data_IF_706559123139
#
_entry.id   IF_706559123139
#
_cell.length_a   1.000
_cell.length_b   1.000
_cell.length_c   1.000
_cell.angle_alpha   90.00
_cell.angle_beta   90.00
_cell.angle_gamma   90.00
#
_symmetry.space_group_name_H-M   'P 1'
#
loop_
_entity.id
_entity.type
_entity.pdbx_description
1 polymer ?
#
# COMPACT_ATOMS: atom_id res chain seq x y z
N UNK A 1 -2.09 6.03 -8.29
CA UNK A 1 -3.39 6.52 -8.94
C UNK A 1 -2.60 7.29 -10.59
N UNK A 2 -4.08 6.57 -11.04
CA UNK A 2 -4.17 6.81 -12.50
C UNK A 2 -5.67 7.70 -12.45
N UNK A 3 -4.79 9.07 -13.09
CA UNK A 3 -6.32 10.14 -13.23
C UNK A 3 -5.46 11.15 -13.95
N UNK A 4 -5.89 11.89 -14.77
CA UNK A 4 -6.05 12.59 -16.07
C UNK A 4 -6.08 14.28 -15.39
N UNK A 5 -7.43 14.34 -14.30
CA UNK A 5 -7.83 15.35 -13.28
C UNK A 5 -6.62 16.11 -12.07
N UNK A 6 -6.16 17.17 -12.40
CA UNK A 6 -4.52 17.15 -12.18
C UNK A 6 -5.09 17.90 -10.49
N UNK A 7 -6.34 18.10 -10.41
CA UNK A 7 -6.63 18.96 -8.76
C UNK A 7 -7.25 17.35 -8.43
N UNK A 8 -8.05 16.85 -8.82
CA UNK A 8 -8.41 15.53 -8.10
C UNK A 8 -7.30 14.62 -7.68
N UNK A 9 -6.16 14.32 -8.70
CA UNK A 9 -5.40 14.00 -8.69
C UNK A 9 -4.15 13.99 -7.35
N UNK A 10 -3.95 15.86 -7.37
CA UNK A 10 -3.41 16.03 -6.27
C UNK A 10 -3.36 16.45 -4.69
N UNK A 11 -5.36 15.92 -4.72
CA UNK A 11 -5.83 16.14 -3.34
C UNK A 11 -5.73 15.14 -3.17
N UNK A 12 -6.17 13.84 -3.94
CA UNK A 12 -5.65 12.05 -3.18
C UNK A 12 -3.97 11.75 -3.21
N UNK A 13 -3.47 12.33 -3.80
CA UNK A 13 -2.04 12.32 -3.56
C UNK A 13 -1.36 13.05 -2.34
N UNK A 14 -1.75 14.56 -1.86
CA UNK A 14 -1.60 15.21 -0.76
C UNK A 14 -2.42 14.54 0.62
N UNK A 15 -3.50 13.37 0.51
CA UNK A 15 -4.77 13.28 1.36
C UNK A 15 -4.10 11.84 1.90
N UNK A 16 -3.32 10.68 0.88
CA UNK A 16 -2.56 9.88 1.13
C UNK A 16 -1.52 10.29 2.06
N UNK A 17 -0.36 10.79 1.66
CA UNK A 17 0.59 11.16 1.88
C UNK A 17 0.68 11.74 3.37
N UNK A 18 -0.68 12.48 4.05
CA UNK A 18 -0.60 12.73 5.21
C UNK A 18 -0.38 11.26 5.83
N UNK A 19 -1.00 9.98 5.75
CA UNK A 19 -1.25 8.75 6.37
C UNK A 19 -0.06 8.26 6.06
N UNK A 20 1.29 8.74 5.44
CA UNK A 20 2.15 7.75 4.88
C UNK A 20 2.24 6.90 4.29
N UNK A 21 1.59 7.36 3.05
CA UNK A 21 1.34 6.42 2.21
C UNK A 21 2.51 6.86 0.81
N UNK A 22 3.24 6.42 0.04
CA UNK A 22 3.99 6.53 -1.35
C UNK A 22 3.09 6.55 -2.01
N UNK A 23 2.67 7.51 -2.54
CA UNK A 23 1.77 7.63 -4.07
C UNK A 23 1.83 8.09 -4.93
N UNK A 24 2.84 7.50 -6.15
CA UNK A 24 2.72 7.65 -7.64
C UNK A 24 1.74 8.18 -8.40
N UNK A 25 2.05 9.15 -9.31
CA UNK A 25 0.54 9.65 -10.53
C UNK A 25 0.62 9.55 -11.81
N UNK A 26 0.20 8.77 -12.33
CA UNK A 26 0.02 8.41 -13.46
C UNK A 26 -1.24 9.30 -14.23
N UNK A 27 -1.04 10.51 -15.23
CA UNK A 27 -1.91 11.10 -15.81
C UNK A 27 -2.62 10.73 -16.87
N UNK A 28 -2.15 8.77 -17.28
CA UNK A 28 -2.46 8.34 -18.45
C UNK A 28 -2.67 6.56 -18.43
N UNK A 29 -3.20 5.99 -19.34
CA UNK A 29 -2.72 4.48 -19.21
C UNK A 29 -1.37 4.16 -19.35
N UNK A 30 -0.22 5.02 -20.13
CA UNK A 30 0.56 4.71 -20.84
C UNK A 30 1.71 4.71 -19.51
N UNK A 31 1.55 5.72 -18.93
CA UNK A 31 2.37 6.03 -17.64
C UNK A 31 2.17 5.49 -16.58
N UNK A 32 1.02 4.97 -16.37
CA UNK A 32 0.08 3.62 -15.49
C UNK A 32 1.14 2.75 -16.22
N UNK A 33 1.06 1.76 -17.44
CA UNK A 33 1.50 0.57 -17.90
C UNK A 33 3.43 0.73 -17.42
N UNK A 34 3.41 1.73 -17.44
CA UNK A 34 5.72 1.97 -17.34
C UNK A 34 5.91 1.57 -15.92
N UNK A 35 5.09 2.36 -15.08
CA UNK A 35 5.10 2.43 -13.47
C UNK A 35 4.90 0.95 -13.33
N UNK A 36 3.92 0.38 -13.41
CA UNK A 36 3.37 -1.27 -12.94
C UNK A 36 4.91 -1.86 -13.22
N UNK A 37 5.40 -1.91 -14.96
CA UNK A 37 6.64 -2.39 -15.22
C UNK A 37 7.82 -2.78 -14.71
N UNK A 38 7.88 -1.35 -13.78
CA UNK A 38 9.14 -1.06 -13.14
C UNK A 38 9.24 -0.90 -11.75
N UNK A 39 8.07 -0.49 -11.05
CA UNK A 39 7.60 -0.47 -9.54
C UNK A 39 6.76 -1.44 -9.27
N UNK A 40 6.82 -1.68 -7.75
CA UNK A 40 5.86 -2.78 -7.13
C UNK A 40 5.10 -1.87 -6.75
N UNK A 41 3.53 -1.98 -6.35
CA UNK A 41 2.64 -1.36 -5.34
C UNK A 41 1.54 -2.25 -4.92
N UNK A 42 1.20 -1.76 -3.87
CA UNK A 42 0.11 -2.10 -3.22
C UNK A 42 -1.18 -1.92 -3.52
N UNK A 43 -1.18 -0.97 -4.06
CA UNK A 43 -3.19 -0.61 -4.57
C UNK A 43 -2.61 0.01 -5.86
N UNK A 44 -3.75 0.06 -6.53
CA UNK A 44 -3.83 0.94 -7.80
C UNK A 44 -5.30 1.32 -7.64
N UNK A 45 -5.36 2.86 -7.47
CA UNK A 45 -6.41 3.35 -8.10
C UNK A 45 -6.47 4.42 -9.65
N UNK A 46 -7.63 3.27 -10.55
CA UNK A 46 -8.12 3.80 -11.45
C UNK A 46 -9.16 4.57 -11.94
N UNK A 47 -8.89 5.53 -13.07
CA UNK A 47 -10.17 5.95 -13.58
C UNK A 47 -10.05 5.01 -14.83
N UNK A 48 -11.72 4.72 -14.97
CA UNK A 48 -11.86 4.41 -16.23
C UNK A 48 -11.81 5.45 -17.47
N UNK A 49 -11.86 6.61 -17.30
CA UNK A 49 -12.23 7.32 -18.55
C UNK A 49 -10.77 8.42 -18.36
N UNK A 50 -10.08 8.11 -19.31
CA UNK A 50 -8.78 8.47 -19.25
C UNK A 50 -8.37 9.06 -20.88
N UNK A 51 -7.42 9.93 -21.07
CA UNK A 51 -7.35 11.13 -22.75
C UNK A 51 -7.05 9.69 -23.21
N UNK A 52 -5.98 8.41 -23.16
CA UNK A 52 -5.39 8.00 -23.90
C UNK A 52 -6.09 6.14 -24.01
N UNK A 53 -7.06 6.31 -23.45
CA UNK A 53 -7.88 5.00 -23.62
C UNK A 53 -8.72 4.40 -22.46
N UNK A 54 -9.64 3.89 -22.05
CA UNK A 54 -10.46 3.58 -21.55
C UNK A 54 -9.59 2.52 -20.71
N UNK A 55 -9.86 2.78 -19.09
CA UNK A 55 -9.41 1.78 -17.83
C UNK A 55 -9.50 0.53 -17.84
N UNK A 56 -10.93 0.18 -18.20
CA UNK A 56 -11.19 -1.30 -18.32
C UNK A 56 -9.99 -2.24 -19.10
N UNK A 57 -9.79 -1.66 -20.21
CA UNK A 57 -8.79 -2.28 -21.04
C UNK A 57 -7.12 -2.47 -20.11
N UNK A 58 -6.93 -1.98 -19.51
CA UNK A 58 -5.73 -1.54 -18.51
C UNK A 58 -5.66 -2.92 -17.67
N UNK A 59 -7.32 -2.71 -17.25
CA UNK A 59 -7.19 -3.30 -16.02
C UNK A 59 -7.22 -5.39 -16.26
N UNK A 60 -8.31 -5.23 -17.56
CA UNK A 60 -8.13 -6.59 -18.08
C UNK A 60 -6.90 -6.93 -18.56
N UNK A 61 -6.09 -6.60 -19.14
CA UNK A 61 -3.98 -6.64 -19.30
C UNK A 61 -3.68 -7.21 -18.24
N UNK A 62 -3.51 -5.65 -16.96
CA UNK A 62 -3.07 -6.08 -15.93
C UNK A 62 -3.49 -7.91 -15.39
N UNK A 63 -5.01 -8.30 -15.35
CA UNK A 63 -4.86 -9.55 -14.67
C UNK A 63 -4.93 -10.72 -15.75
N UNK A 64 -4.93 -10.38 -16.85
CA UNK A 64 -4.26 -11.44 -17.73
C UNK A 64 -2.75 -11.36 -17.79
N UNK A 65 -1.57 -10.69 -17.33
CA UNK A 65 -0.70 -10.57 -16.95
C UNK A 65 -0.07 -11.27 -15.53
N UNK A 66 -1.82 -11.85 -14.85
CA UNK A 66 -1.37 -12.54 -13.68
C UNK A 66 -0.78 -11.83 -12.50
N UNK A 67 -1.01 -10.38 -13.01
CA UNK A 67 -0.56 -9.36 -11.61
C UNK A 67 -1.73 -9.53 -10.42
N UNK A 68 -1.60 -9.25 -9.53
CA UNK A 68 -1.91 -9.73 -8.12
C UNK A 68 -2.84 -7.67 -7.79
N UNK A 69 -1.90 -7.37 -7.85
CA UNK A 69 -1.91 -5.98 -7.32
C UNK A 69 -3.73 -6.04 -7.38
N UNK A 70 -4.11 -4.94 -6.79
CA UNK A 70 -5.30 -5.24 -5.86
C UNK A 70 -5.90 -3.81 -6.78
N UNK A 71 -6.89 -3.30 -7.02
CA UNK A 71 -7.44 -2.21 -8.41
C UNK A 71 -8.69 -1.95 -7.89
N UNK A 72 -8.33 -0.59 -7.20
CA UNK A 72 -9.94 0.31 -7.07
C UNK A 72 -10.01 1.04 -8.22
N UNK A 73 -10.97 0.85 -8.63
CA UNK A 73 -11.88 1.88 -9.84
C UNK A 73 -12.47 2.94 -9.33
N UNK A 74 -12.33 4.25 -9.92
CA UNK A 74 -12.98 5.51 -10.01
C UNK A 74 -13.49 5.63 -11.30
N UNK A 75 -15.21 6.27 -10.61
CA UNK A 75 -15.93 6.09 -12.18
C UNK A 75 -16.97 6.69 -11.83
N UNK A 76 -17.15 7.52 -12.47
CA UNK A 76 -18.26 8.51 -12.79
C UNK A 76 -19.58 7.89 -13.09
N UNK A 77 -19.67 6.49 -13.21
CA UNK A 77 -20.61 5.99 -13.85
C UNK A 77 -21.51 5.08 -13.03
N UNK A 78 -22.38 5.46 -12.30
CA UNK A 78 -23.25 5.02 -11.28
C UNK A 78 -24.17 4.00 -11.73
N UNK A 79 -24.17 3.30 -12.90
CA UNK A 79 -25.28 2.50 -13.09
C UNK A 79 -24.70 0.95 -12.60
N UNK A 80 -25.71 0.21 -11.83
CA UNK A 80 -25.24 -1.47 -11.43
C UNK A 80 -25.13 -2.06 -12.65
N UNK A 81 -24.98 -2.53 -14.03
CA UNK A 81 -24.55 -3.02 -14.96
C UNK A 81 -22.69 -2.54 -14.94
N UNK A 82 -22.79 -1.06 -15.18
CA UNK A 82 -21.28 -1.38 -15.25
C UNK A 82 -20.55 -1.23 -13.88
N UNK A 83 -20.89 -1.07 -12.86
CA UNK A 83 -20.30 -2.23 -11.57
C UNK A 83 -20.10 -3.67 -11.65
N UNK A 84 -20.89 -4.26 -12.00
CA UNK A 84 -21.09 -5.79 -12.23
C UNK A 84 -19.75 -5.77 -13.57
N UNK A 85 -20.00 -5.28 -14.32
CA UNK A 85 -18.42 -5.35 -15.50
C UNK A 85 -17.42 -5.18 -14.88
N UNK A 86 -17.37 -4.13 -13.79
CA UNK A 86 -15.75 -3.86 -13.15
C UNK A 86 -15.42 -4.80 -12.47
N UNK A 87 -15.89 -5.43 -12.05
CA UNK A 87 -15.71 -6.55 -10.82
C UNK A 87 -15.31 -7.95 -11.71
N UNK A 88 -16.08 -8.05 -12.42
CA UNK A 88 -16.20 -9.20 -13.52
C UNK A 88 -14.87 -9.14 -14.02
N UNK A 89 -14.29 -7.78 -14.53
CA UNK A 89 -13.17 -7.60 -15.28
C UNK A 89 -11.79 -7.80 -14.21
N UNK A 90 -12.16 -8.20 -12.69
CA UNK A 90 -11.16 -8.41 -11.51
C UNK A 90 -10.83 -7.34 -10.90
N UNK A 91 -11.58 -5.88 -11.19
CA UNK A 91 -11.25 -4.91 -10.26
C UNK A 91 -11.51 -5.53 -8.57
N UNK A 92 -11.26 -4.75 -7.59
CA UNK A 92 -11.00 -6.07 -6.00
C UNK A 92 -12.68 -4.62 -5.35
N UNK A 93 -12.54 -3.60 -5.86
CA UNK A 93 -13.80 -2.39 -5.47
C UNK A 93 -14.06 -1.35 -7.03
N UNK A 94 -14.56 -0.59 -6.34
CA UNK A 94 -15.15 0.96 -7.16
C UNK A 94 -15.31 2.12 -6.28
N UNK A 95 -15.48 3.36 -6.70
CA UNK A 95 -15.79 4.32 -5.82
C UNK A 95 -16.40 5.28 -7.20
N UNK A 96 -17.35 5.68 -6.81
CA UNK A 96 -18.04 6.88 -7.51
C UNK A 96 -17.98 8.00 -7.42
N UNK A 97 -17.94 8.64 -8.64
CA UNK A 97 -17.10 10.44 -8.27
C UNK A 97 -18.68 10.76 -8.58
N UNK A 98 -18.48 12.04 -7.93
CA UNK A 98 -18.04 12.91 -6.72
C UNK A 98 -17.91 11.38 -5.17
N UNK A 99 -16.64 11.43 -5.08
CA UNK A 99 -16.50 10.97 -3.83
C UNK A 99 -16.46 11.20 -2.34
N UNK A 100 -16.50 11.27 -1.15
CA UNK A 100 -15.31 11.30 -0.08
C UNK A 100 -14.42 10.62 0.41
N UNK A 101 -13.56 11.73 0.52
CA UNK A 101 -12.25 11.13 1.07
C UNK A 101 -12.00 9.70 1.96
N UNK A 102 -13.06 10.30 2.88
CA UNK A 102 -13.19 9.45 4.28
C UNK A 102 -13.52 7.58 4.01
N UNK A 103 -14.68 7.91 2.63
CA UNK A 103 -14.89 7.07 1.95
C UNK A 103 -13.85 5.70 1.27
N UNK A 104 -13.05 6.62 0.35
CA UNK A 104 -11.85 6.01 -0.49
C UNK A 104 -10.89 5.40 0.41
N UNK A 105 -10.46 5.83 1.88
CA UNK A 105 -9.72 5.67 2.70
C UNK A 105 -10.15 4.19 2.97
N UNK A 106 -11.60 4.23 3.75
CA UNK A 106 -11.83 3.60 3.96
C UNK A 106 -11.85 1.95 3.59
N UNK A 107 -12.21 1.86 1.65
CA UNK A 107 -11.98 1.02 0.68
C UNK A 107 -11.17 0.66 0.62
N UNK A 108 -10.12 1.54 0.58
CA UNK A 108 -8.40 1.51 0.11
C UNK A 108 -7.81 -0.07 1.53
N UNK A 109 -8.26 0.70 2.40
CA UNK A 109 -7.79 -0.73 4.01
C UNK A 109 -8.33 -1.39 3.88
N UNK A 110 -9.80 -1.71 3.16
CA UNK A 110 -10.54 -2.92 3.72
C UNK A 110 -10.49 -3.73 2.30
N UNK A 111 -9.40 -3.61 1.20
CA UNK A 111 -8.75 -3.97 0.17
C UNK A 111 -7.70 -4.39 0.25
N UNK A 112 -6.85 -3.46 0.91
CA UNK A 112 -5.57 -3.60 1.23
C UNK A 112 -5.38 -4.95 2.52
N UNK A 113 -5.88 -4.96 2.86
CA UNK A 113 -6.33 -5.95 4.63
C UNK A 113 -6.48 -7.17 4.08
N UNK A 114 -7.82 -7.25 2.82
CA UNK A 114 -8.31 -8.54 2.29
C UNK A 114 -6.70 -9.33 1.70
N UNK A 115 -5.76 -8.83 1.11
CA UNK A 115 -4.53 -9.42 0.65
C UNK A 115 -3.61 -9.10 1.73
N UNK A 116 -3.42 -9.28 3.08
CA UNK A 116 -2.62 -9.44 4.15
C UNK A 116 -3.54 -10.51 5.16
N UNK A 117 -4.66 -11.43 4.44
CA UNK A 117 -5.20 -12.27 4.90
C UNK A 117 -5.67 -12.20 6.64
N UNK A 118 -5.81 -10.98 7.11
CA UNK A 118 -6.15 -10.33 7.98
C UNK A 118 -7.48 -9.90 8.15
N UNK A 119 -8.43 -10.80 9.39
CA UNK A 119 -9.65 -10.34 9.51
C UNK A 119 -10.22 -9.35 10.09
N UNK A 120 -9.20 -8.85 11.41
CA UNK A 120 -9.04 -8.11 12.34
C UNK A 120 -8.24 -6.59 12.11
N UNK A 121 -8.47 -5.63 12.52
CA UNK A 121 -7.77 -4.33 12.55
C UNK A 121 -6.66 -4.43 13.34
N UNK A 122 -6.08 -5.50 14.07
CA UNK A 122 -4.56 -5.63 14.54
C UNK A 122 -3.88 -6.32 13.95
N UNK A 123 -2.55 -6.23 14.10
CA UNK A 123 -2.19 -7.28 13.83
C UNK A 123 -1.12 -8.25 14.44
N UNK A 124 -0.61 -9.30 15.01
CA UNK A 124 -0.03 -9.53 16.16
C UNK A 124 0.84 -10.97 15.36
N UNK A 125 2.15 -10.47 16.03
CA UNK A 125 3.18 -11.06 15.96
C UNK A 125 4.22 -11.44 17.43
N UNK A 126 4.14 -12.81 18.00
CA UNK A 126 5.32 -13.00 18.68
C UNK A 126 5.06 -12.28 20.31
N UNK A 127 3.91 -11.95 20.74
CA UNK A 127 3.42 -11.21 21.40
C UNK A 127 3.35 -9.79 21.07
N UNK A 128 3.82 -9.29 20.12
CA UNK A 128 3.95 -7.75 19.44
C UNK A 128 2.46 -7.18 18.83
N UNK A 129 1.82 -6.83 19.59
CA UNK A 129 0.23 -6.35 18.60
C UNK A 129 0.82 -4.61 18.20
N UNK A 130 0.11 -5.39 16.61
CA UNK A 130 0.06 -3.65 16.19
C UNK A 130 -1.11 -3.54 15.90
N UNK A 131 -1.46 -1.92 15.99
CA UNK A 131 -2.75 -1.34 15.96
C UNK A 131 -2.38 -0.06 14.78
N UNK A 132 -2.75 -0.48 13.78
CA UNK A 132 -2.56 0.52 12.37
C UNK A 132 -3.24 2.13 12.63
N UNK A 133 -4.74 1.77 12.94
CA UNK A 133 -5.55 2.68 13.63
C UNK A 133 -5.13 3.62 14.44
N UNK A 134 -4.55 3.37 15.77
CA UNK A 134 -3.65 3.99 16.63
C UNK A 134 -2.34 4.47 16.16
N UNK A 135 -1.95 3.80 15.28
CA UNK A 135 -0.38 4.05 14.97
C UNK A 135 0.24 3.52 15.92
N UNK A 136 0.14 2.60 16.95
CA UNK A 136 0.68 2.04 17.47
C UNK A 136 1.43 0.05 17.91
N UNK A 137 1.88 -0.23 19.20
CA UNK A 137 2.98 -0.95 19.25
C UNK A 137 2.52 -1.49 20.31
N UNK A 138 2.22 -2.64 20.71
CA UNK A 138 2.02 -2.97 21.97
C UNK A 138 2.73 -3.79 22.05
N UNK A 139 3.51 -4.36 23.59
CA UNK A 139 4.32 -5.20 23.93
C UNK A 139 4.40 -5.04 25.25
N UNK A 140 3.97 -5.88 25.92
CA UNK A 140 4.80 -6.08 27.62
C UNK A 140 3.82 -5.20 28.70
N UNK A 141 2.92 -5.06 28.06
CA UNK A 141 2.08 -3.44 28.36
C UNK A 141 2.70 -2.12 28.33
N UNK A 142 3.33 -2.50 27.55
CA UNK A 142 4.10 -1.15 27.06
C UNK A 142 3.54 -0.33 25.72
N UNK A 143 3.08 0.64 25.02
CA UNK A 143 2.61 1.66 24.43
C UNK A 143 3.42 2.04 23.82
N UNK A 144 3.79 1.79 22.60
CA UNK A 144 4.84 3.05 21.76
C UNK A 144 4.25 3.07 20.52
N UNK A 145 4.31 4.69 20.24
CA UNK A 145 3.78 5.19 18.82
C UNK A 145 4.73 5.01 17.59
N UNK A 146 3.90 5.12 16.82
CA UNK A 146 4.61 5.00 15.47
C UNK A 146 4.58 6.40 14.94
N UNK A 147 5.51 6.69 14.04
CA UNK A 147 5.35 7.76 12.79
C UNK A 147 5.03 7.35 11.48
N UNK A 148 4.17 7.59 10.73
CA UNK A 148 3.80 7.04 9.73
C UNK A 148 4.25 6.28 8.45
N UNK A 149 5.97 6.57 8.70
CA UNK A 149 6.54 5.81 7.68
C UNK A 149 7.10 4.51 8.61
N UNK A 150 7.10 4.71 9.43
CA UNK A 150 7.64 3.87 10.51
C UNK A 150 6.49 2.72 10.70
N UNK A 151 5.26 3.36 11.15
CA UNK A 151 3.75 2.21 10.50
C UNK A 151 3.68 2.13 9.46
N UNK A 152 3.60 2.60 8.30
CA UNK A 152 3.79 0.97 7.06
C UNK A 152 4.87 0.12 6.98
N UNK A 153 6.26 0.69 7.27
CA UNK A 153 7.48 -0.34 7.25
C UNK A 153 6.85 -1.74 8.42
N UNK A 154 6.45 -1.37 10.09
CA UNK A 154 6.01 -2.49 10.37
C UNK A 154 4.78 -3.24 9.39
N UNK A 155 3.77 -2.65 9.05
CA UNK A 155 2.24 -3.16 8.56
C UNK A 155 3.17 -4.45 7.33
N UNK A 156 4.11 -4.16 6.45
CA UNK A 156 4.94 -4.77 5.59
C UNK A 156 5.54 -6.10 6.16
N UNK A 157 6.22 -5.63 7.11
CA UNK A 157 6.83 -7.39 7.46
C UNK A 157 5.61 -8.33 8.77
N UNK A 158 4.55 -7.32 9.50
CA UNK A 158 3.68 -7.98 10.28
C UNK A 158 2.54 -8.61 8.89
N UNK A 159 2.08 -7.87 7.99
CA UNK A 159 1.64 -8.56 6.89
C UNK A 159 2.47 -9.78 6.45
N UNK A 160 3.48 -10.40 6.52
CA UNK A 160 4.04 -11.40 6.16
C UNK A 160 5.48 -11.90 6.65
N UNK A 161 5.13 -12.28 8.14
CA UNK A 161 6.04 -12.55 8.60
C UNK A 161 7.12 -13.69 8.18
N UNK A 162 8.58 -13.51 8.17
CA UNK A 162 9.63 -14.72 7.97
C UNK A 162 9.94 -14.39 6.29
N UNK A 163 8.90 -13.51 5.49
CA UNK A 163 9.60 -13.47 4.39
C UNK A 163 10.53 -12.33 4.62
N UNK A 164 11.34 -12.44 3.34
CA UNK A 164 12.47 -11.43 2.98
C UNK A 164 12.32 -10.82 2.20
N UNK A 165 12.37 -9.40 2.44
CA UNK A 165 12.08 -8.04 1.93
C UNK A 165 13.19 -7.35 1.37
N UNK A 166 13.63 -7.33 0.00
CA UNK A 166 14.83 -6.32 -0.55
C UNK A 166 15.13 -4.91 -0.33
N UNK A 167 15.92 -4.47 -0.19
CA UNK A 167 15.93 -2.74 0.41
C UNK A 167 15.09 -2.00 -0.95
N UNK A 168 15.47 -2.89 -2.36
CA UNK A 168 14.57 -1.98 -3.05
C UNK A 168 13.01 -2.20 -2.97
N UNK A 169 12.79 -3.19 -2.89
CA UNK A 169 11.13 -3.52 -2.67
C UNK A 169 10.46 -2.78 -1.57
N UNK A 170 11.49 -2.50 0.09
CA UNK A 170 10.65 -1.79 0.48
C UNK A 170 11.11 -0.10 0.40
N UNK A 171 11.93 0.48 -0.59
CA UNK A 171 11.87 1.78 -1.38
C UNK A 171 10.62 2.11 -2.12
N UNK A 172 10.00 0.86 -2.84
CA UNK A 172 9.00 1.05 -3.54
C UNK A 172 7.94 1.38 -2.55
N UNK A 173 7.53 0.76 -1.57
CA UNK A 173 6.78 1.02 -1.05
C UNK A 173 6.48 1.57 0.15
N UNK A 174 7.59 2.48 0.60
CA UNK A 174 7.96 3.76 1.69
C UNK A 174 7.79 4.81 0.75
N UNK A 175 8.75 5.16 -0.72
CA UNK A 175 8.55 6.15 -1.26
C UNK A 175 8.48 6.66 -2.28
N UNK A 176 7.42 7.05 -2.82
CA UNK A 176 7.00 7.91 -4.05
C UNK A 176 8.52 7.67 -5.32
N UNK A 177 7.91 7.53 -6.10
CA UNK A 177 8.83 8.07 -7.67
C UNK A 177 9.61 9.36 -7.51
N UNK A 178 8.65 10.38 -6.99
CA UNK A 178 9.30 11.57 -7.08
C UNK A 178 9.78 12.42 -6.04
N UNK A 179 10.07 11.18 -4.95
CA UNK A 179 10.74 12.01 -3.42
C UNK A 179 12.57 11.47 -3.91
N UNK A 180 12.89 12.72 -3.68
CA UNK A 180 14.58 12.28 -3.21
C UNK A 180 14.65 11.51 -1.99
N UNK A 181 14.84 10.81 -2.07
CA UNK A 181 15.59 9.82 -0.88
C UNK A 181 16.67 9.17 -0.97
N UNK A 182 17.45 9.35 -0.05
CA UNK A 182 18.67 8.97 0.36
C UNK A 182 19.21 6.88 0.00
N UNK A 183 20.00 6.74 -0.48
CA UNK A 183 20.26 5.12 -0.58
C UNK A 183 19.99 4.47 0.78
N UNK A 184 20.57 5.18 2.23
CA UNK A 184 20.16 4.50 3.45
C UNK A 184 18.70 4.48 4.17
N UNK A 185 17.78 5.44 3.60
CA UNK A 185 16.44 5.95 4.05
C UNK A 185 16.27 4.38 5.18
N UNK A 186 16.25 3.38 3.95
CA UNK A 186 15.71 1.93 4.77
C UNK A 186 16.13 1.26 6.16
N UNK A 187 17.63 1.79 5.69
CA UNK A 187 18.53 1.24 7.05
C UNK A 187 18.25 2.13 8.53
N UNK A 188 17.73 3.65 8.18
CA UNK A 188 17.41 4.20 9.26
C UNK A 188 16.07 4.01 9.74
N UNK A 189 14.81 3.86 9.14
CA UNK A 189 13.37 2.95 9.76
C UNK A 189 13.68 1.82 10.02
N UNK A 190 14.26 0.46 9.14
CA UNK A 190 14.76 -0.42 10.23
C UNK A 190 15.70 -0.13 11.24
N UNK A 191 16.51 0.18 11.67
CA UNK A 191 16.94 0.86 13.05
C UNK A 191 16.33 1.58 14.02
N UNK A 192 14.99 2.38 13.51
CA UNK A 192 14.10 2.82 14.29
C UNK A 192 13.09 2.12 15.19
N UNK A 193 12.57 0.84 13.80
CA UNK A 193 12.16 -0.18 14.46
C UNK A 193 12.48 -1.46 15.14
N UNK A 194 13.52 -1.83 15.10
CA UNK A 194 14.52 -1.83 15.80
C UNK A 194 14.67 -1.87 17.37
N UNK A 195 14.90 -0.42 17.41
CA UNK A 195 14.81 0.66 18.97
C UNK A 195 13.64 -0.16 20.27
N UNK A 196 12.23 0.15 18.81
CA UNK A 196 10.79 -0.27 19.40
C UNK A 196 10.58 -1.32 20.00
N UNK A 197 10.85 -2.40 18.96
CA UNK A 197 11.03 -4.10 19.53
C UNK A 197 12.31 -4.49 20.04
N UNK A 198 12.61 -3.53 20.70
CA UNK A 198 14.20 -4.19 21.86
C UNK A 198 13.00 -4.58 23.00
N UNK A 199 13.22 -5.69 23.42
CA UNK A 199 13.15 -6.62 24.40
C UNK A 199 11.82 -6.98 24.50
N UNK A 200 10.94 -7.02 23.16
CA UNK A 200 9.64 -8.12 22.74
C UNK A 200 10.04 -9.42 22.30
N UNK A 201 9.33 -10.32 21.55
CA UNK A 201 9.36 -11.44 21.44
C UNK A 201 9.73 -10.92 19.65
N UNK A 202 9.58 -9.96 18.75
CA UNK A 202 9.93 -9.69 17.62
C UNK A 202 10.93 -9.23 17.16
N UNK A 203 11.67 -9.58 16.23
CA UNK A 203 13.08 -8.87 15.73
C UNK A 203 13.13 -8.44 14.40
N UNK A 204 13.80 -7.26 13.64
CA UNK A 204 14.17 -7.40 12.37
C UNK A 204 15.33 -7.85 12.37
N UNK A 205 15.42 -8.54 11.57
CA UNK A 205 16.81 -9.93 11.34
C UNK A 205 17.31 -8.87 9.58
N UNK A 206 18.57 -8.59 9.70
CA UNK A 206 19.15 -8.59 8.41
C UNK A 206 19.58 -9.73 8.04
N UNK A 207 18.62 -10.04 6.81
CA UNK A 207 19.79 -11.07 5.96
C UNK A 207 20.71 -10.78 4.34
N UNK A 208 21.67 -10.69 5.11
CA UNK A 208 23.07 -10.65 4.19
C UNK A 208 22.58 -10.56 2.37
N UNK A 209 23.17 -9.33 1.99
CA UNK A 209 22.65 -9.34 0.53
C UNK A 209 21.35 -9.63 0.08
N UNK A 210 20.60 -9.62 0.70
CA UNK A 210 19.27 -10.02 0.41
C UNK A 210 17.69 -9.01 1.16
N UNK A 211 18.11 -8.73 2.14
CA UNK A 211 17.20 -7.80 2.81
C UNK A 211 16.96 -7.69 4.29
N UNK A 212 15.53 -7.71 4.73
CA UNK A 212 15.35 -7.55 5.86
C UNK A 212 14.11 -8.23 6.09
N UNK A 213 13.57 -9.08 7.73
CA UNK A 213 12.81 -10.19 7.51
C UNK A 213 12.18 -9.78 8.99
N UNK A 214 11.14 -9.92 9.46
CA UNK A 214 10.42 -9.95 11.21
C UNK A 214 10.50 -11.60 11.05
N UNK A 215 11.27 -11.57 12.78
CA UNK A 215 11.30 -13.13 13.37
C UNK A 215 10.76 -13.09 14.45
N UNK A 216 10.33 -14.05 14.74
CA UNK A 216 10.46 -14.96 15.98
C UNK A 216 11.72 -14.27 17.35
N UNK A 217 11.69 -13.84 18.29
CA UNK A 217 13.20 -14.29 18.95
C UNK A 217 13.17 -15.18 19.82
N UNK A 218 14.03 -16.35 19.69
CA UNK A 218 14.07 -17.23 20.71
C UNK A 218 14.17 -17.12 22.31
#
# INVERSE_FOLDING_TARGET
LVEDNDQLARAVCERFALDGHAVDHATGLNDASAFVDTTYYDLILLDIMLPDGDGRDFLARHRLAKNKTPVIVLTARSQVSDRITLLDLGADDYVTKPFDFAELEARCRAVLRRQGGAAQNRLEFAGVILDPQEATLTANDNIQNLRNRELRLVEIFFAAPAQIFSKNHLMDRLFSLSEDVSENAIEVYVGRLRKKLAGTGAEIETVRSLGYRLVARP
#
